data_IF_744526697683
#
_entry.id   IF_744526697683
#
_cell.length_a   1.000
_cell.length_b   1.000
_cell.length_c   1.000
_cell.angle_alpha   90.00
_cell.angle_beta   90.00
_cell.angle_gamma   90.00
#
_symmetry.space_group_name_H-M   'P 1'
#
loop_
_entity.id
_entity.type
_entity.pdbx_description
1 polymer ?
#
# COMPACT_ATOMS: atom_id res chain seq x y z
N UNK A 1 12.81 5.33 -21.62
CA UNK A 1 11.90 5.31 -20.94
C UNK A 1 11.45 3.81 -20.70
N UNK A 2 12.09 2.74 -20.13
CA UNK A 2 11.43 1.08 -20.05
C UNK A 2 10.61 1.03 -19.27
N UNK A 3 8.96 0.74 -19.76
CA UNK A 3 8.12 0.32 -18.91
C UNK A 3 8.46 -1.02 -18.02
N UNK A 4 9.02 -0.87 -16.93
CA UNK A 4 8.93 -1.91 -16.19
C UNK A 4 7.80 -2.84 -15.42
N UNK A 5 6.67 -2.64 -16.02
CA UNK A 5 5.40 -2.74 -15.45
C UNK A 5 4.43 -4.00 -16.75
N UNK A 6 3.88 -4.81 -15.83
CA UNK A 6 3.12 -5.64 -16.73
C UNK A 6 1.55 -5.25 -16.06
N UNK A 7 0.19 -5.28 -17.07
CA UNK A 7 -0.69 -4.97 -16.66
C UNK A 7 -1.56 -6.03 -17.27
N UNK A 8 -2.24 -6.75 -16.79
CA UNK A 8 -3.41 -7.76 -16.65
C UNK A 8 -4.34 -7.63 -16.51
N UNK A 9 -5.74 -7.58 -16.85
CA UNK A 9 -7.27 -7.60 -16.55
C UNK A 9 -7.16 -6.05 -15.81
N UNK A 10 -7.50 -5.88 -14.50
CA UNK A 10 -7.71 -5.19 -13.48
C UNK A 10 -6.22 -4.70 -12.43
N UNK A 11 -5.30 -5.92 -12.74
CA UNK A 11 -4.24 -5.38 -12.24
C UNK A 11 -2.72 -5.03 -12.94
N UNK A 12 -1.87 -4.01 -12.07
CA UNK A 12 -0.81 -4.05 -12.57
C UNK A 12 0.54 -4.18 -11.57
N UNK A 13 1.48 -5.19 -12.23
CA UNK A 13 2.65 -5.38 -11.55
C UNK A 13 3.86 -4.87 -11.98
N UNK A 14 5.38 -5.00 -11.07
CA UNK A 14 6.09 -4.62 -11.32
C UNK A 14 7.21 -6.03 -12.07
N UNK A 15 7.51 -5.48 -13.11
CA UNK A 15 9.19 -6.20 -13.70
C UNK A 15 10.20 -6.26 -12.90
N UNK A 16 10.98 -7.27 -12.89
CA UNK A 16 12.55 -7.29 -11.84
C UNK A 16 12.09 -7.65 -10.81
N UNK A 17 10.70 -8.27 -9.79
CA UNK A 17 11.05 -8.32 -8.57
C UNK A 17 10.83 -9.86 -8.15
N UNK A 18 11.31 -10.47 -8.81
CA UNK A 18 11.77 -12.10 -8.45
C UNK A 18 10.50 -12.71 -9.39
N UNK A 19 9.76 -12.15 -10.16
CA UNK A 19 9.00 -13.04 -11.57
C UNK A 19 9.39 -12.83 -12.56
N UNK A 20 9.78 -13.74 -13.58
CA UNK A 20 9.60 -13.73 -14.78
C UNK A 20 8.26 -12.98 -15.44
N UNK A 21 8.12 -12.75 -16.84
CA UNK A 21 6.90 -11.46 -17.42
C UNK A 21 5.83 -12.61 -17.04
N UNK A 22 6.20 -14.12 -17.56
CA UNK A 22 4.97 -15.00 -17.72
C UNK A 22 4.28 -15.52 -16.41
N UNK A 23 5.37 -15.28 -15.84
CA UNK A 23 5.10 -15.93 -14.53
C UNK A 23 4.17 -14.73 -13.84
N UNK A 24 4.80 -13.49 -13.40
CA UNK A 24 4.00 -12.42 -13.30
C UNK A 24 2.48 -12.00 -13.92
N UNK A 25 2.47 -12.49 -15.54
CA UNK A 25 1.01 -12.16 -15.52
C UNK A 25 0.26 -13.23 -15.24
N UNK A 26 0.55 -14.69 -15.02
CA UNK A 26 -0.03 -15.85 -14.79
C UNK A 26 -0.71 -15.21 -13.19
N UNK A 27 -0.02 -14.80 -12.83
CA UNK A 27 0.16 -14.36 -11.24
C UNK A 27 -1.03 -13.20 -11.24
N UNK A 28 -0.97 -12.31 -11.73
CA UNK A 28 -1.92 -11.03 -11.61
C UNK A 28 -3.56 -11.44 -12.24
N UNK A 29 -3.45 -12.57 -13.42
CA UNK A 29 -4.79 -13.10 -13.44
C UNK A 29 -5.24 -13.85 -12.41
N UNK A 30 -4.02 -14.65 -11.69
CA UNK A 30 -5.00 -14.80 -10.65
C UNK A 30 -5.31 -14.52 -9.16
N UNK A 31 -4.76 -12.96 -9.16
CA UNK A 31 -5.01 -12.57 -8.30
C UNK A 31 -6.83 -11.73 -9.35
N UNK A 32 -6.86 -11.89 -9.72
CA UNK A 32 -8.17 -11.51 -10.65
C UNK A 32 -9.11 -12.53 -10.29
N UNK A 33 -8.97 -13.67 -9.53
CA UNK A 33 -9.54 -14.51 -9.25
C UNK A 33 -9.50 -15.73 -10.44
N UNK A 34 -9.05 -15.89 -11.37
CA UNK A 34 -9.33 -16.34 -12.74
C UNK A 34 -8.69 -18.16 -12.27
N UNK A 35 -9.97 -18.94 -12.35
CA UNK A 35 -9.21 -20.30 -12.60
C UNK A 35 -8.19 -20.79 -13.81
N UNK A 36 -7.39 -21.76 -13.37
CA UNK A 36 -6.25 -22.02 -14.47
C UNK A 36 -6.78 -22.50 -15.83
N UNK A 37 -7.54 -22.81 -15.88
CA UNK A 37 -8.23 -22.78 -17.54
C UNK A 37 -8.43 -21.45 -17.58
N UNK A 38 -9.02 -20.37 -17.23
CA UNK A 38 -9.48 -19.11 -17.73
C UNK A 38 -8.22 -18.10 -17.63
N UNK A 39 -7.44 -18.44 -16.98
CA UNK A 39 -5.73 -18.26 -16.96
C UNK A 39 -5.34 -18.81 -18.21
N UNK A 40 -5.34 -19.81 -18.77
CA UNK A 40 -4.79 -20.37 -19.86
C UNK A 40 -5.23 -19.90 -21.29
N UNK A 41 -6.52 -19.42 -21.11
CA UNK A 41 -7.54 -18.90 -22.07
C UNK A 41 -7.02 -16.96 -22.37
N UNK A 42 -6.92 -16.55 -21.14
CA UNK A 42 -6.44 -14.73 -20.89
C UNK A 42 -5.07 -14.74 -21.46
N UNK A 43 -4.40 -16.16 -21.17
CA UNK A 43 -2.89 -15.73 -21.31
C UNK A 43 -2.54 -16.43 -22.95
N UNK A 44 -3.24 -16.84 -23.87
CA UNK A 44 -2.96 -17.77 -25.14
C UNK A 44 -2.29 -19.00 -25.56
N UNK A 45 -2.62 -19.38 -24.14
CA UNK A 45 -1.53 -20.84 -23.79
C UNK A 45 -2.55 -22.06 -23.46
N UNK A 46 -2.13 -23.43 -23.24
CA UNK A 46 -2.57 -24.42 -22.51
C UNK A 46 -2.85 -24.53 -21.09
N UNK A 47 -3.81 -24.77 -20.75
CA UNK A 47 -4.11 -25.10 -19.14
C UNK A 47 -2.74 -25.28 -18.12
N UNK A 48 -2.94 -26.62 -19.12
CA UNK A 48 -1.30 -27.21 -18.64
C UNK A 48 -0.07 -26.25 -18.37
N UNK A 49 -0.02 -25.18 -19.35
CA UNK A 49 1.29 -24.54 -19.47
C UNK A 49 1.39 -23.48 -18.66
N UNK A 50 -0.40 -23.04 -18.38
CA UNK A 50 -0.78 -22.01 -17.44
C UNK A 50 0.04 -22.12 -15.87
N UNK A 51 -0.77 -23.84 -15.58
CA UNK A 51 -0.17 -24.04 -14.16
C UNK A 51 1.28 -24.18 -13.86
N UNK A 52 1.95 -24.80 -15.07
CA UNK A 52 3.49 -24.55 -14.76
C UNK A 52 3.84 -23.05 -14.33
N UNK A 53 3.40 -21.94 -14.93
CA UNK A 53 3.50 -21.14 -14.50
C UNK A 53 3.46 -20.35 -13.38
N UNK A 54 2.38 -21.03 -12.73
CA UNK A 54 1.77 -20.12 -11.34
C UNK A 54 2.89 -21.30 -10.80
N UNK A 55 2.86 -22.53 -10.79
CA UNK A 55 3.98 -23.33 -9.71
C UNK A 55 5.19 -22.84 -9.98
N UNK A 56 5.98 -22.67 -11.07
CA UNK A 56 7.29 -21.43 -11.59
C UNK A 56 6.97 -20.06 -9.97
N UNK A 57 6.18 -19.75 -10.54
CA UNK A 57 6.04 -18.25 -9.03
C UNK A 57 5.84 -19.02 -7.95
N UNK A 58 4.93 -19.91 -7.54
CA UNK A 58 5.07 -20.15 -6.25
C UNK A 58 6.40 -20.63 -5.48
N UNK A 59 6.82 -21.36 -6.55
CA UNK A 59 8.48 -22.02 -5.80
C UNK A 59 9.14 -21.03 -5.85
N UNK A 60 9.24 -19.83 -6.50
CA UNK A 60 9.86 -18.62 -6.55
C UNK A 60 9.63 -17.67 -4.91
N UNK A 61 8.32 -17.33 -4.81
CA UNK A 61 8.13 -17.46 -3.49
C UNK A 61 7.65 -17.53 -2.24
N UNK A 62 7.72 -19.22 -2.42
CA UNK A 62 7.94 -19.70 -1.15
C UNK A 62 6.53 -20.44 -1.04
N UNK A 63 5.35 -19.75 -2.15
CA UNK A 63 4.04 -20.01 -1.66
C UNK A 63 3.58 -21.64 -1.56
N UNK A 64 2.71 -22.32 -0.77
CA UNK A 64 2.51 -23.45 -0.91
C UNK A 64 0.79 -23.25 -1.77
N UNK A 65 0.32 -22.24 -2.08
CA UNK A 65 -1.19 -22.33 -1.90
C UNK A 65 -1.42 -20.83 -3.07
N UNK A 66 -2.23 -20.99 -4.22
CA UNK A 66 -2.50 -20.16 -5.04
C UNK A 66 -2.52 -18.91 -4.54
N UNK A 67 -3.57 -18.82 -3.18
CA UNK A 67 -3.67 -17.71 -2.42
C UNK A 67 -2.95 -16.91 -1.66
N UNK A 68 -1.82 -18.21 -1.49
CA UNK A 68 -0.46 -17.75 -0.51
C UNK A 68 0.75 -17.03 -1.20
N UNK A 69 0.41 -17.57 -3.03
CA UNK A 69 1.11 -16.44 -3.67
C UNK A 69 0.79 -15.43 -4.12
N UNK A 70 -0.62 -14.99 -4.14
CA UNK A 70 -1.33 -13.89 -4.50
C UNK A 70 -0.87 -12.75 -3.21
N UNK A 71 -1.05 -13.04 -2.24
CA UNK A 71 -0.65 -12.96 -0.47
C UNK A 71 0.69 -12.04 -0.72
N UNK A 72 1.28 -13.16 -1.15
CA UNK A 72 3.01 -12.45 -0.89
C UNK A 72 3.12 -11.55 -1.89
N UNK A 73 2.59 -11.97 -3.23
CA UNK A 73 3.54 -10.75 -4.04
C UNK A 73 2.51 -9.42 -3.80
N UNK A 74 1.32 -9.13 -2.83
CA UNK A 74 1.08 -8.08 -2.36
C UNK A 74 2.12 -7.67 -0.87
N UNK A 75 2.01 -8.98 -0.22
CA UNK A 75 3.43 -8.60 0.59
C UNK A 75 4.77 -7.91 0.14
N UNK A 76 5.26 -8.40 -1.05
CA UNK A 76 6.18 -7.59 -1.58
C UNK A 76 6.38 -6.62 -2.46
N UNK A 77 5.29 -6.40 -2.63
CA UNK A 77 4.74 -4.91 -3.48
C UNK A 77 4.96 -5.21 -4.89
N UNK A 78 4.83 -6.50 -5.39
CA UNK A 78 5.05 -6.80 -6.65
C UNK A 78 3.98 -6.31 -7.80
N UNK A 79 2.57 -6.75 -6.75
CA UNK A 79 1.31 -6.14 -7.55
C UNK A 79 0.88 -5.14 -6.32
N UNK A 80 0.92 -4.13 -6.87
CA UNK A 80 0.72 -2.66 -6.01
C UNK A 80 -0.89 -2.44 -6.18
N UNK A 81 -1.81 -3.39 -4.87
CA UNK A 81 -2.67 -2.28 -4.72
C UNK A 81 -3.18 -1.08 -4.06
N UNK A 82 -1.95 -0.48 -3.95
CA UNK A 82 -0.97 1.00 -3.24
C UNK A 82 -1.99 2.17 -3.79
N UNK A 83 -1.94 2.18 -5.65
CA UNK A 83 -2.47 2.71 -5.93
C UNK A 83 -3.78 3.59 -5.70
N UNK A 84 -4.65 2.57 -5.10
CA UNK A 84 -6.10 2.89 -4.61
C UNK A 84 -5.81 3.52 -2.93
N UNK A 85 -4.74 2.77 -2.58
CA UNK A 85 -4.46 3.41 -1.11
C UNK A 85 -3.95 4.68 -0.85
N UNK A 86 -2.89 5.05 -1.43
CA UNK A 86 -2.12 5.62 -1.72
C UNK A 86 -3.03 7.55 -2.01
N UNK A 87 -4.21 7.44 -2.99
CA UNK A 87 -4.88 8.20 -2.91
C UNK A 87 -5.72 8.51 -1.88
N UNK A 88 -6.49 7.31 -1.48
CA UNK A 88 -6.82 7.83 0.14
C UNK A 88 -6.28 8.02 1.07
N UNK A 89 -4.95 7.62 1.07
CA UNK A 89 -4.13 8.44 2.32
C UNK A 89 -3.47 9.97 2.02
N UNK A 90 -3.60 10.43 1.08
CA UNK A 90 -3.44 11.81 0.08
C UNK A 90 -4.38 12.72 -0.04
N UNK A 91 -5.23 11.98 -0.44
CA UNK A 91 -6.56 12.44 0.17
C UNK A 91 -6.91 12.71 1.66
N UNK A 92 -6.43 11.86 2.51
CA UNK A 92 -6.87 12.36 3.39
C UNK A 92 -5.80 13.18 4.32
N UNK A 93 -4.66 13.37 3.92
CA UNK A 93 -4.09 14.24 4.52
C UNK A 93 -4.28 15.75 3.86
N UNK A 94 -4.34 15.83 2.39
CA UNK A 94 -4.89 16.70 2.03
C UNK A 94 -6.06 17.38 2.64
N UNK A 95 -6.65 16.52 3.01
CA UNK A 95 -8.09 17.69 3.56
C UNK A 95 -8.33 17.60 4.90
N UNK A 96 -7.11 17.02 5.60
CA UNK A 96 -6.66 17.35 7.17
C UNK A 96 -6.41 18.87 7.34
N UNK A 97 -7.62 19.58 7.95
CA UNK A 97 -7.09 20.94 8.35
C UNK A 97 -6.80 21.01 9.68
N UNK A 98 -6.50 20.26 10.51
CA UNK A 98 -5.66 20.15 11.61
C UNK A 98 -4.29 19.10 11.27
N UNK A 99 -3.45 19.41 11.56
CA UNK A 99 -2.06 19.33 11.33
C UNK A 99 -1.94 18.42 12.65
N UNK A 100 -2.11 17.57 13.10
CA UNK A 100 -2.06 16.43 13.76
C UNK A 100 -1.06 16.57 14.88
N UNK A 101 -2.04 17.19 15.98
CA UNK A 101 -1.68 17.80 16.99
C UNK A 101 0.06 17.07 17.56
N UNK A 102 1.02 18.04 17.29
CA UNK A 102 2.25 17.46 17.65
C UNK A 102 2.26 17.23 18.73
N UNK A 103 1.74 15.83 19.66
CA UNK A 103 1.41 15.95 21.32
C UNK A 103 3.38 15.18 21.41
N UNK A 104 4.35 16.52 21.12
CA UNK A 104 5.29 16.88 21.80
C UNK A 104 5.21 16.90 23.02
N UNK A 105 5.52 15.33 23.79
CA UNK A 105 5.55 16.07 25.25
C UNK A 105 6.36 16.23 24.97
N UNK A 106 5.97 17.58 25.52
CA UNK A 106 7.64 18.59 25.87
C UNK A 106 6.75 20.06 26.56
N UNK A 107 6.90 20.26 27.44
CA UNK A 107 6.65 21.33 28.55
C UNK A 107 5.26 21.87 28.81
N UNK A 108 4.49 21.26 29.84
CA UNK A 108 3.41 21.55 30.22
C UNK A 108 3.96 22.69 31.43
N UNK A 109 4.64 23.40 30.60
CA UNK A 109 4.79 24.92 31.76
C UNK A 109 4.65 26.41 30.95
N UNK A 110 4.68 26.53 29.88
CA UNK A 110 4.51 27.50 29.25
C UNK A 110 3.14 28.64 29.21
N UNK A 111 2.05 27.55 28.50
CA UNK A 111 0.85 27.76 29.20
C UNK A 111 0.39 28.27 30.63
N UNK A 112 1.03 27.81 31.44
CA UNK A 112 0.56 28.12 32.74
C UNK A 112 1.03 29.01 33.33
N UNK A 113 2.08 29.74 33.24
CA UNK A 113 2.80 31.11 33.09
C UNK A 113 2.23 32.74 32.80
N UNK A 114 1.68 32.53 31.50
CA UNK A 114 1.31 33.13 30.74
C UNK A 114 0.04 33.90 30.81
N UNK A 115 -0.83 32.98 31.71
CA UNK A 115 -2.30 33.14 32.36
C UNK A 115 -1.95 33.58 33.87
N UNK A 116 -0.72 33.31 34.60
CA UNK A 116 -0.58 33.90 35.81
C UNK A 116 -0.14 35.42 35.86
N UNK A 117 0.79 35.61 34.79
CA UNK A 117 0.81 36.93 34.68
C UNK A 117 -0.23 37.81 33.88
N UNK A 118 -1.07 37.04 32.68
CA UNK A 118 -2.07 38.02 32.63
C UNK A 118 -3.11 38.42 33.69
N UNK A 119 -3.23 37.77 34.89
CA UNK A 119 -4.22 37.90 35.92
C UNK A 119 -3.76 38.68 37.09
N UNK A 120 -2.19 38.63 37.14
CA UNK A 120 -1.56 39.22 37.82
C UNK A 120 -1.40 40.76 37.48
N UNK A 121 -1.35 41.12 36.46
CA UNK A 121 -1.84 42.67 35.75
C UNK A 121 -2.92 42.99 35.78
N UNK A 122 -4.20 42.27 35.51
CA UNK A 122 -5.38 42.70 36.05
C UNK A 122 -5.78 43.09 37.05
N UNK A 123 -4.71 42.65 38.50
CA UNK A 123 -5.46 42.21 39.95
C UNK A 123 -4.21 43.79 40.00
N UNK A 124 -3.06 44.09 39.27
CA UNK A 124 -2.55 45.52 39.65
C UNK A 124 -3.43 46.62 38.83
N UNK A 125 -3.95 46.27 38.06
CA UNK A 125 -4.10 47.71 37.18
C UNK A 125 -5.84 47.57 38.20
N UNK A 126 -6.98 46.87 38.92
CA UNK A 126 -7.81 47.39 39.76
C UNK A 126 -7.28 47.92 40.99
N UNK A 127 -6.18 47.77 41.46
CA UNK A 127 -5.83 48.08 42.99
C UNK A 127 -5.36 49.65 43.12
N UNK A 128 -4.82 50.24 42.24
CA UNK A 128 -4.39 52.02 41.31
C UNK A 128 -5.52 52.48 41.34
#
# INVERSE_FOLDING_TARGET
MTANTLTAGNWKGSLKMGLAPRELEATLWAAADLTVKEIGRAMGVSPATAEKRLDSARFKFGAKTMRGLVLEAFRRGVISPAAALTLVLAAHGALATDPMTKVRRSGGSESKIETRIAAKRYEVTLAA
#
